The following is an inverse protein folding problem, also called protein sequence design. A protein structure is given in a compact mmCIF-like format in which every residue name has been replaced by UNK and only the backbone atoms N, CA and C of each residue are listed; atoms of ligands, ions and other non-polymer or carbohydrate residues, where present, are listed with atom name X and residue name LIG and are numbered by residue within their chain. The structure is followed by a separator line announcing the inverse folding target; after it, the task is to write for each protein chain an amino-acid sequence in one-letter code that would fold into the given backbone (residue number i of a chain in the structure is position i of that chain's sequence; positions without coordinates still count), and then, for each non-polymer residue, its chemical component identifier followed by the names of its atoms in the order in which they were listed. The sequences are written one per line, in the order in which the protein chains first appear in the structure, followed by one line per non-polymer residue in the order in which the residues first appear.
data_IF_547884851050
#
_entry.id   IF_547884851050
#
_cell.length_a   1.000
_cell.length_b   1.000
_cell.length_c   1.000
_cell.angle_alpha   90.00
_cell.angle_beta   90.00
_cell.angle_gamma   90.00
#
_symmetry.space_group_name_H-M   'P 1'
#
loop_
_entity.id
_entity.type
_entity.pdbx_description
1 polymer ?
#
# COMPACT_ATOMS: atom_id res chain seq x y z
N UNK A 1 -32.11 -4.85 2.43
CA UNK A 1 -31.46 -5.66 1.78
C UNK A 1 -31.11 -4.90 0.14
N UNK A 2 -31.50 -4.23 -0.47
CA UNK A 2 -31.16 -3.32 -2.13
C UNK A 2 -29.93 -3.06 -1.67
N UNK A 3 -29.90 -2.18 -0.81
CA UNK A 3 -28.43 -1.03 -0.84
C UNK A 3 -27.19 -2.37 0.00
N UNK A 4 -27.47 -3.59 0.87
CA UNK A 4 -26.58 -4.07 0.49
C UNK A 4 -26.15 -5.31 -0.29
N UNK A 5 -26.94 -5.92 -1.67
CA UNK A 5 -26.73 -5.85 -2.69
C UNK A 5 -26.04 -4.55 -3.74
N UNK A 6 -26.69 -3.99 -4.17
CA UNK A 6 -25.82 -2.88 -4.70
C UNK A 6 -24.57 -2.36 -4.35
N UNK A 7 -24.27 -2.61 -2.71
CA UNK A 7 -22.68 -2.31 -2.26
C UNK A 7 -22.15 -3.45 -2.36
N UNK A 8 -21.91 -4.50 -2.72
CA UNK A 8 -21.51 -5.95 -3.14
C UNK A 8 -21.12 -5.85 -4.38
N UNK A 9 -22.13 -5.17 -5.28
CA UNK A 9 -22.17 -5.70 -6.46
C UNK A 9 -20.66 -4.35 -7.05
N UNK A 10 -21.24 -3.07 -6.16
CA UNK A 10 -19.72 -1.65 -6.27
C UNK A 10 -18.51 -2.63 -5.91
N UNK A 11 -18.56 -3.24 -5.09
CA UNK A 11 -17.58 -3.92 -4.42
C UNK A 11 -16.84 -4.96 -5.35
N UNK A 12 -17.75 -5.96 -5.66
CA UNK A 12 -16.90 -6.32 -7.46
C UNK A 12 -16.59 -5.74 -8.27
N UNK A 13 -17.46 -5.02 -8.68
CA UNK A 13 -16.95 -4.05 -9.99
C UNK A 13 -15.65 -3.39 -9.85
N UNK A 14 -15.73 -2.75 -8.79
CA UNK A 14 -14.21 -2.11 -8.32
C UNK A 14 -13.37 -3.36 -8.29
N UNK A 15 -13.49 -4.27 -7.94
CA UNK A 15 -12.27 -5.69 -7.63
C UNK A 15 -11.76 -6.20 -9.13
N UNK A 16 -12.95 -6.10 -10.15
CA UNK A 16 -12.70 -6.26 -11.24
C UNK A 16 -12.06 -5.50 -11.95
N UNK A 17 -12.27 -4.31 -11.48
CA UNK A 17 -11.65 -2.66 -12.49
C UNK A 17 -10.38 -2.99 -12.52
N UNK A 18 -9.61 -3.12 -10.69
CA UNK A 18 -8.61 -3.11 -10.16
C UNK A 18 -7.70 -4.18 -10.81
N UNK A 19 -8.41 -5.57 -10.81
CA UNK A 19 -7.31 -7.04 -11.65
C UNK A 19 -7.62 -6.41 -12.99
N UNK A 20 -8.14 -5.80 -13.61
CA UNK A 20 -8.28 -5.56 -15.15
C UNK A 20 -7.02 -4.52 -15.40
N UNK A 21 -6.73 -3.45 -14.36
CA UNK A 21 -6.02 -2.72 -14.97
C UNK A 21 -4.65 -2.73 -13.53
N UNK A 22 -4.63 -3.69 -13.24
CA UNK A 22 -3.78 -4.34 -12.37
C UNK A 22 -2.46 -3.22 -12.28
N UNK A 23 -1.75 -2.72 -13.26
CA UNK A 23 -0.71 -1.98 -13.17
C UNK A 23 -1.02 -0.61 -13.06
N UNK A 24 -2.16 0.05 -13.57
CA UNK A 24 -2.72 0.84 -13.89
C UNK A 24 -3.19 1.52 -12.37
N UNK A 25 -3.53 0.63 -12.10
CA UNK A 25 -4.40 1.00 -10.43
C UNK A 25 -2.87 0.78 -9.70
N UNK A 26 -2.39 -0.53 -9.29
CA UNK A 26 -0.63 -0.21 -8.84
C UNK A 26 -0.05 0.59 -8.63
N UNK A 27 0.09 1.49 -9.92
CA UNK A 27 0.83 2.69 -10.12
C UNK A 27 0.12 3.98 -9.63
N UNK A 28 -1.30 4.19 -9.43
CA UNK A 28 -2.47 5.13 -8.69
C UNK A 28 -1.81 4.77 -7.21
N UNK A 29 -2.01 3.51 -6.90
CA UNK A 29 -2.16 3.59 -5.63
C UNK A 29 -0.74 3.72 -4.71
N UNK A 30 0.58 3.52 -5.82
CA UNK A 30 1.93 3.72 -5.40
C UNK A 30 2.42 4.75 -5.38
N UNK A 31 1.93 5.36 -6.54
CA UNK A 31 1.85 6.78 -6.63
C UNK A 31 1.22 8.01 -5.58
N UNK A 32 0.23 7.52 -5.21
CA UNK A 32 -0.56 8.53 -4.00
C UNK A 32 0.41 8.90 -3.09
N UNK A 33 0.65 9.98 -3.16
CA UNK A 33 1.42 10.36 -1.58
C UNK A 33 0.78 10.24 -0.30
N UNK A 34 -0.56 10.22 -0.68
CA UNK A 34 -1.40 10.49 0.85
C UNK A 34 -1.11 8.71 1.00
N UNK A 35 -1.80 7.63 0.35
CA UNK A 35 -1.50 6.23 0.46
C UNK A 35 -0.37 6.14 1.46
N UNK A 36 1.33 6.90 0.59
CA UNK A 36 2.40 6.38 1.35
C UNK A 36 2.59 6.29 2.43
N UNK A 37 1.65 7.97 2.42
CA UNK A 37 2.02 8.61 4.34
C UNK A 37 1.18 7.88 5.33
N UNK A 38 0.21 7.00 4.85
CA UNK A 38 -0.89 6.08 5.48
C UNK A 38 -0.02 5.05 5.74
N UNK A 39 0.66 4.27 4.45
CA UNK A 39 1.42 2.65 4.80
C UNK A 39 2.45 3.47 5.81
N UNK A 40 3.21 4.50 5.46
CA UNK A 40 4.73 4.45 6.34
C UNK A 40 4.44 5.25 7.87
N UNK A 41 3.22 5.41 7.63
CA UNK A 41 3.01 5.99 8.90
C UNK A 41 2.32 4.72 10.22
N UNK A 42 1.91 4.50 9.41
CA UNK A 42 1.11 2.82 10.15
C UNK A 42 2.24 1.41 10.45
N UNK A 43 3.29 1.43 9.44
CA UNK A 43 4.35 0.56 9.58
C UNK A 43 5.62 0.80 10.45
N UNK A 44 5.76 2.83 10.53
CA UNK A 44 6.78 3.57 11.62
C UNK A 44 6.11 3.43 12.44
N UNK A 45 4.85 3.18 13.36
CA UNK A 45 4.07 3.37 14.71
C UNK A 45 4.61 1.63 15.26
N UNK A 46 4.63 0.69 14.28
CA UNK A 46 5.50 -0.81 14.91
C UNK A 46 7.00 -0.75 15.21
N UNK A 47 7.23 -0.49 16.56
CA UNK A 47 8.43 -0.58 16.70
C UNK A 47 9.22 -2.04 16.02
N UNK A 48 8.94 -3.23 16.03
CA UNK A 48 9.71 -3.84 15.38
C UNK A 48 9.99 -4.00 13.69
N UNK A 49 8.82 -3.77 13.13
CA UNK A 49 9.21 -3.32 11.76
C UNK A 49 9.68 -1.96 11.38
N UNK A 50 10.00 -0.71 12.17
CA UNK A 50 10.56 0.43 12.23
C UNK A 50 11.64 0.11 12.65
N UNK A 51 12.33 -0.82 13.50
CA UNK A 51 13.82 -1.47 14.00
C UNK A 51 14.48 -2.18 12.11
N UNK A 52 13.80 -2.80 11.73
CA UNK A 52 13.76 -3.61 10.41
C UNK A 52 13.94 -2.94 9.30
N UNK A 53 12.98 -1.95 8.82
CA UNK A 53 12.82 -0.68 8.02
C UNK A 53 14.01 -0.17 8.25
N UNK A 54 14.38 0.35 9.34
CA UNK A 54 15.73 1.67 9.85
C UNK A 54 17.11 0.61 9.47
N UNK A 55 17.20 -0.90 9.84
CA UNK A 55 18.08 -1.70 9.59
C UNK A 55 18.50 -1.53 8.23
N UNK A 56 17.34 -2.17 7.47
CA UNK A 56 17.49 -1.98 5.79
C UNK A 56 18.14 -1.34 5.43
N UNK A 57 16.91 0.42 5.40
CA UNK A 57 17.26 1.50 4.77
C UNK A 57 18.81 2.25 5.08
N UNK A 58 19.32 2.03 6.42
CA UNK A 58 20.58 2.64 6.65
C UNK A 58 21.67 1.69 7.17
N UNK A 59 21.23 0.41 6.19
CA UNK A 59 22.74 -0.41 6.31
C UNK A 59 23.05 -0.24 4.93
N UNK A 60 22.62 0.49 4.06
CA UNK A 60 23.39 0.73 3.01
C UNK A 60 24.73 0.42 2.88
N UNK A 61 25.08 -0.12 1.92
CA UNK A 61 26.45 -1.25 1.76
C UNK A 61 27.37 -0.52 2.64
N UNK A 62 28.32 -1.39 3.85
CA UNK A 62 29.28 -0.65 4.10
C UNK A 62 30.71 -0.81 3.36
N UNK A 63 30.46 -0.91 1.55
CA UNK A 63 31.10 -0.77 0.83
C UNK A 63 32.07 0.84 0.50
N UNK A 64 31.51 1.92 1.16
CA UNK A 64 32.07 3.28 0.94
C UNK A 64 32.88 3.06 2.18
N UNK A 65 34.10 2.32 2.42
CA UNK A 65 35.20 3.18 3.14
C UNK A 65 36.07 3.99 2.28
#
# INVERSE_FOLDING_TARGET
MLKKLASFILFSLAGYFVYQNRYRVMNGILGNAMLRRFAVGSLMGIPGIRQKLFQTVFSGPSEFR
#
